data_IF_721161729454
#
_entry.id   IF_721161729454
#
_cell.length_a   1.000
_cell.length_b   1.000
_cell.length_c   1.000
_cell.angle_alpha   90.00
_cell.angle_beta   90.00
_cell.angle_gamma   90.00
#
_symmetry.space_group_name_H-M   'P 1'
#
loop_
_entity.id
_entity.type
_entity.pdbx_description
1 polymer ?
#
# COMPACT_ATOMS: atom_id res chain seq x y z
N UNK A 1 -10.68 -0.03 18.50
CA UNK A 1 -10.95 -0.65 17.38
C UNK A 1 -10.77 -2.06 17.35
N UNK A 2 -11.81 -2.75 18.11
CA UNK A 2 -11.62 -4.18 17.80
C UNK A 2 -12.62 -4.52 16.45
N UNK A 3 -11.87 -5.11 15.24
CA UNK A 3 -12.85 -5.45 13.77
C UNK A 3 -13.19 -7.00 14.58
N UNK A 4 -14.16 -6.65 14.50
CA UNK A 4 -15.10 -8.00 14.72
C UNK A 4 -14.87 -9.09 13.73
N UNK A 5 -14.20 -9.16 12.91
CA UNK A 5 -13.82 -10.21 11.75
C UNK A 5 -12.54 -10.88 11.92
N UNK A 6 -12.99 -12.31 11.23
CA UNK A 6 -11.50 -13.42 11.49
C UNK A 6 -10.77 -12.50 10.52
N UNK A 7 -9.41 -13.11 10.89
CA UNK A 7 -8.52 -13.13 9.85
C UNK A 7 -8.39 -13.16 8.16
N UNK A 8 -9.49 -14.26 8.23
CA UNK A 8 -9.19 -14.69 6.55
C UNK A 8 -10.49 -13.49 5.95
N UNK A 9 -11.65 -12.77 6.43
CA UNK A 9 -12.25 -11.66 6.43
C UNK A 9 -11.27 -10.18 6.24
N UNK A 10 -10.64 -9.99 7.13
CA UNK A 10 -9.51 -8.95 7.08
C UNK A 10 -8.38 -9.03 5.61
N UNK A 11 -8.18 -10.51 5.26
CA UNK A 11 -7.08 -10.73 4.28
C UNK A 11 -7.89 -10.53 3.06
N UNK A 12 -8.87 -11.04 3.18
CA UNK A 12 -10.36 -10.68 2.14
C UNK A 12 -9.88 -9.48 1.46
N UNK A 13 -10.64 -8.49 2.75
CA UNK A 13 -10.56 -7.03 2.21
C UNK A 13 -9.22 -6.39 2.08
N UNK A 14 -8.32 -6.80 2.64
CA UNK A 14 -6.84 -6.16 2.04
C UNK A 14 -6.45 -6.82 0.78
N UNK A 15 -6.88 -7.56 -0.10
CA UNK A 15 -7.06 -8.11 -1.33
C UNK A 15 -7.93 -7.43 -2.12
N UNK A 16 -8.99 -7.01 -1.96
CA UNK A 16 -9.99 -6.27 -2.65
C UNK A 16 -8.87 -4.60 -2.46
N UNK A 17 -8.62 -4.41 -1.83
CA UNK A 17 -7.91 -2.89 -1.68
C UNK A 17 -6.71 -2.62 -2.71
N UNK A 18 -7.27 -1.99 -3.65
CA UNK A 18 -6.37 -1.07 -4.66
C UNK A 18 -5.20 0.28 -4.08
N UNK A 19 -5.75 0.62 -3.32
CA UNK A 19 -5.13 2.11 -2.55
C UNK A 19 -5.21 1.86 -1.25
N UNK A 20 -4.15 1.53 -0.40
CA UNK A 20 -4.24 1.79 1.28
C UNK A 20 -3.45 3.11 1.55
N UNK A 21 -3.82 3.82 2.13
CA UNK A 21 -3.09 5.35 2.97
C UNK A 21 -3.19 4.90 4.27
N UNK A 22 -1.85 4.78 4.99
CA UNK A 22 -1.56 4.67 6.34
C UNK A 22 -0.93 5.95 6.63
N UNK A 23 -1.17 5.89 8.41
CA UNK A 23 -0.57 7.23 8.84
C UNK A 23 0.48 6.65 10.16
N UNK A 24 1.51 7.03 9.98
CA UNK A 24 2.93 6.96 10.83
C UNK A 24 3.31 5.11 10.87
N UNK A 25 3.22 4.81 9.54
CA UNK A 25 3.03 3.61 9.15
C UNK A 25 1.83 2.94 9.54
N UNK A 26 1.25 2.87 10.62
CA UNK A 26 -0.14 2.36 11.17
C UNK A 26 -0.37 1.10 10.08
N UNK A 27 -0.72 -0.14 9.98
CA UNK A 27 -1.17 -1.02 8.99
C UNK A 27 -0.48 -0.79 7.96
N UNK A 28 0.79 -0.31 7.98
CA UNK A 28 1.48 -0.07 6.29
C UNK A 28 2.05 -1.66 5.93
N UNK A 29 2.43 -2.45 6.48
CA UNK A 29 2.65 -3.91 6.83
C UNK A 29 1.58 -4.31 5.81
N UNK A 30 0.33 -4.00 6.50
CA UNK A 30 -0.76 -5.11 5.60
C UNK A 30 -0.65 -5.02 4.09
N UNK A 31 -0.15 -3.89 3.53
CA UNK A 31 0.35 -3.62 2.32
C UNK A 31 0.61 -4.62 1.41
N UNK A 32 1.41 -5.90 2.04
CA UNK A 32 1.94 -7.45 1.64
C UNK A 32 0.59 -8.36 1.63
N UNK A 33 -0.42 -8.30 1.86
CA UNK A 33 -1.50 -8.86 1.35
C UNK A 33 -2.47 -8.40 0.62
N UNK A 34 -2.12 -6.86 0.07
CA UNK A 34 -3.10 -6.45 -1.45
C UNK A 34 -2.37 -7.05 -2.62
N UNK A 35 -3.63 -7.42 -3.60
CA UNK A 35 -2.70 -7.17 -4.81
C UNK A 35 -1.89 -6.76 -5.51
N UNK A 36 -1.24 -7.70 -6.59
CA UNK A 36 0.03 -6.78 -6.80
C UNK A 36 -0.31 -5.63 -8.14
N UNK A 37 0.36 -4.70 -8.26
CA UNK A 37 -0.30 -3.45 -9.17
C UNK A 37 -1.21 -2.43 -7.88
N UNK A 38 -1.46 -2.69 -6.96
CA UNK A 38 -1.99 -1.78 -5.60
C UNK A 38 -0.81 -1.26 -5.47
N UNK A 39 -1.28 -0.01 -4.60
CA UNK A 39 -0.53 1.17 -4.43
C UNK A 39 -0.78 1.23 -2.69
N UNK A 40 0.33 1.69 -1.73
CA UNK A 40 0.36 1.94 -0.36
C UNK A 40 0.93 3.70 -0.46
N UNK A 41 0.43 4.21 0.00
CA UNK A 41 0.76 5.62 0.75
C UNK A 41 0.79 5.81 1.97
N UNK A 42 1.98 5.85 2.62
CA UNK A 42 2.39 6.32 3.77
C UNK A 42 2.29 8.24 4.50
N UNK A 43 1.64 8.22 5.38
CA UNK A 43 1.81 9.75 6.00
C UNK A 43 2.53 10.17 6.91
N UNK A 44 3.97 10.49 6.99
CA UNK A 44 4.71 10.27 7.63
C UNK A 44 4.81 12.31 8.59
N UNK A 45 5.15 11.85 9.96
CA UNK A 45 5.71 13.06 10.68
C UNK A 45 6.44 13.56 9.62
N UNK A 46 6.83 14.76 10.18
CA UNK A 46 8.10 15.74 9.65
C UNK A 46 9.05 15.07 10.43
N UNK A 47 10.54 15.18 9.65
CA UNK A 47 11.64 14.79 9.73
C UNK A 47 11.84 12.99 9.88
N UNK A 48 10.14 12.89 9.52
CA UNK A 48 10.40 10.76 9.56
C UNK A 48 10.23 10.04 8.20
N UNK A 49 10.98 9.48 8.09
CA UNK A 49 10.66 8.54 6.61
C UNK A 49 10.93 6.88 7.33
N UNK A 50 10.08 6.62 6.93
CA UNK A 50 10.08 4.46 7.10
C UNK A 50 10.17 4.40 5.87
N UNK A 51 11.59 3.49 5.44
CA UNK A 51 11.88 2.44 4.59
C UNK A 51 12.42 1.22 5.14
N UNK A 52 11.77 0.64 6.06
CA UNK A 52 11.73 -0.33 6.80
C UNK A 52 10.76 -1.07 5.81
N UNK A 53 9.90 -1.13 5.30
CA UNK A 53 8.65 -1.48 4.73
C UNK A 53 8.57 -1.29 3.57
N UNK A 54 8.96 -0.15 2.50
CA UNK A 54 8.98 -0.67 1.18
C UNK A 54 9.90 -1.75 0.48
N UNK A 55 10.57 -2.38 0.87
CA UNK A 55 11.07 -3.73 0.51
C UNK A 55 10.13 -4.91 0.43
N UNK A 56 9.61 -4.86 1.55
CA UNK A 56 8.38 -5.84 1.88
C UNK A 56 7.40 -5.52 0.90
N UNK A 57 6.83 -4.74 0.72
CA UNK A 57 5.79 -4.21 0.11
C UNK A 57 6.06 -3.84 -1.27
N UNK A 58 7.43 -3.67 -1.77
CA UNK A 58 7.51 -3.81 -2.95
C UNK A 58 8.14 -5.01 -3.63
N UNK A 59 8.62 -6.03 -3.09
CA UNK A 59 8.34 -7.26 -3.38
C UNK A 59 7.38 -7.99 -3.28
N UNK A 60 6.02 -8.05 -2.26
CA UNK A 60 4.52 -8.17 -2.77
C UNK A 60 3.99 -7.86 -3.85
N UNK A 61 4.51 -7.13 -4.51
CA UNK A 61 4.02 -6.43 -5.96
C UNK A 61 3.28 -5.48 -5.63
N UNK A 62 3.36 -4.16 -4.45
CA UNK A 62 2.49 -3.05 -4.53
C UNK A 62 3.51 -1.80 -4.15
N UNK A 63 2.84 -0.97 -4.68
CA UNK A 63 3.85 0.10 -5.26
C UNK A 63 4.13 0.95 -3.36
N UNK A 64 4.88 1.21 -2.87
CA UNK A 64 4.79 2.01 -2.36
C UNK A 64 5.34 3.78 -2.29
N UNK A 65 4.53 4.76 -1.59
CA UNK A 65 4.55 6.12 -1.82
C UNK A 65 4.62 6.78 -0.59
N UNK A 66 4.98 7.54 -0.76
CA UNK A 66 4.93 8.54 0.83
C UNK A 66 4.63 9.65 1.11
N UNK A 67 4.15 10.96 1.53
CA UNK A 67 4.00 11.99 2.03
C UNK A 67 5.02 12.39 3.19
N UNK A 68 5.93 13.23 3.43
CA UNK A 68 6.47 13.66 4.46
C UNK A 68 5.47 15.01 4.68
N UNK A 69 5.02 15.36 6.22
CA UNK A 69 4.65 16.56 6.53
C UNK A 69 5.89 17.35 6.26
N UNK A 70 5.29 18.85 5.93
CA UNK A 70 6.24 19.82 5.49
C UNK A 70 5.97 20.59 6.68
N UNK A 71 4.91 20.61 7.46
CA UNK A 71 4.99 21.40 8.69
C UNK A 71 6.04 20.89 9.91
N UNK A 72 7.25 21.52 10.14
CA UNK A 72 8.46 20.80 10.85
C UNK A 72 7.71 21.51 12.40
N UNK A 73 6.57 22.43 12.93
CA UNK A 73 6.49 22.80 13.72
C UNK A 73 5.00 21.72 14.67
N UNK A 74 4.50 20.82 13.39
CA UNK A 74 3.69 20.15 14.12
C UNK A 74 4.50 19.10 14.62
N UNK A 75 5.78 18.86 14.13
CA UNK A 75 6.56 18.37 15.27
C UNK A 75 7.19 18.66 16.73
N UNK A 76 6.39 19.67 17.20
CA UNK A 76 6.68 20.51 18.57
C UNK A 76 5.39 20.38 19.09
N UNK A 77 4.56 20.11 18.83
CA UNK A 77 2.96 20.03 19.89
C UNK A 77 2.98 18.26 20.59
N UNK A 78 3.80 17.81 21.09
CA UNK A 78 3.72 17.02 21.57
C UNK A 78 3.93 16.63 23.27
N UNK A 79 3.02 15.81 24.19
CA UNK A 79 3.05 15.52 25.05
C UNK A 79 4.36 15.30 25.44
N UNK A 80 5.35 14.20 24.67
CA UNK A 80 6.21 13.85 25.53
C UNK A 80 7.81 15.00 24.90
N UNK A 81 8.04 15.28 25.96
CA UNK A 81 9.65 16.41 25.23
C UNK A 81 10.53 15.32 24.27
N UNK A 82 11.02 16.27 23.25
CA UNK A 82 11.84 15.46 22.34
C UNK A 82 12.83 16.60 22.23
N UNK A 83 13.94 16.04 21.95
CA UNK A 83 14.98 16.48 22.07
C UNK A 83 15.37 17.79 20.79
N UNK A 84 16.04 19.03 20.66
CA UNK A 84 15.99 19.67 19.61
C UNK A 84 16.37 19.22 18.53
N UNK A 85 18.02 18.21 18.71
CA UNK A 85 18.97 17.60 18.25
C UNK A 85 17.52 16.68 16.83
N UNK A 86 16.41 16.24 17.32
CA UNK A 86 15.36 15.45 16.45
C UNK A 86 15.08 16.34 15.62
N UNK A 87 14.82 17.74 15.26
CA UNK A 87 14.29 18.62 14.71
C UNK A 87 15.24 19.25 13.43
N UNK A 88 16.53 19.09 14.20
CA UNK A 88 17.68 20.08 13.76
C UNK A 88 18.21 18.72 12.50
N UNK A 89 18.23 17.51 12.35
CA UNK A 89 18.80 16.47 11.68
C UNK A 89 17.46 16.71 10.47
N UNK A 90 18.77 16.61 9.04
CA UNK A 90 18.35 16.62 7.56
C UNK A 90 18.19 15.46 7.09
N UNK A 91 18.89 14.53 7.69
CA UNK A 91 19.14 12.75 6.70
C UNK A 91 18.12 11.88 7.92
N UNK A 92 17.36 11.45 6.82
CA UNK A 92 15.94 10.10 7.49
C UNK A 92 16.58 9.41 8.16
N UNK A 93 18.03 8.55 7.69
CA UNK A 93 18.50 7.75 8.70
C UNK A 93 18.91 7.76 10.19
N UNK A 94 19.18 9.39 10.78
CA UNK A 94 19.71 9.67 11.85
C UNK A 94 18.27 9.84 12.71
N UNK A 95 17.20 10.53 12.65
CA UNK A 95 15.58 10.17 13.38
C UNK A 95 15.48 8.88 13.70
N UNK A 96 15.94 7.87 13.41
CA UNK A 96 15.64 6.01 13.80
C UNK A 96 16.17 6.13 15.45
N UNK A 97 16.94 7.68 15.80
CA UNK A 97 17.82 7.25 17.32
C UNK A 97 15.95 6.82 18.15
N UNK A 98 16.51 5.49 19.35
CA UNK A 98 15.37 5.91 19.97
C UNK A 98 14.64 6.91 20.63
N UNK A 99 15.52 7.90 21.12
CA UNK A 99 15.25 9.34 22.00
C UNK A 99 14.55 9.97 21.11
N UNK A 100 14.51 10.02 19.32
CA UNK A 100 13.54 11.19 18.64
C UNK A 100 12.20 9.97 17.91
N UNK A 101 11.90 8.84 18.47
CA UNK A 101 10.87 7.85 18.41
C UNK A 101 9.54 8.48 18.79
N UNK A 102 9.61 9.69 19.70
CA UNK A 102 8.82 10.04 19.96
C UNK A 102 7.57 11.05 19.37
N UNK A 103 8.71 11.81 18.01
CA UNK A 103 8.11 11.88 16.77
C UNK A 103 7.60 11.11 16.08
N UNK A 104 6.93 9.91 16.27
CA UNK A 104 6.52 8.73 15.56
C UNK A 104 4.64 9.23 15.53
N UNK A 105 4.56 10.08 17.07
CA UNK A 105 3.37 10.24 17.56
C UNK A 105 2.57 11.57 17.09
N UNK A 106 2.95 12.17 16.25
CA UNK A 106 2.39 13.27 15.71
C UNK A 106 1.11 13.72 15.48
N UNK A 107 0.45 14.38 16.32
CA UNK A 107 -0.65 14.80 15.89
C UNK A 107 -0.14 15.54 14.12
N UNK A 108 -0.26 14.66 13.37
CA UNK A 108 -0.41 14.78 11.52
C UNK A 108 -1.40 15.81 10.95
N UNK A 109 -0.71 17.14 10.76
CA UNK A 109 -1.28 17.91 9.68
C UNK A 109 -0.98 17.42 8.21
N UNK A 110 -2.25 17.32 7.45
CA UNK A 110 -1.92 16.21 6.23
C UNK A 110 -1.99 17.65 4.98
N UNK A 111 -1.01 17.26 4.49
CA UNK A 111 -1.10 18.39 2.81
C UNK A 111 -2.25 18.08 2.31
N UNK A 112 -3.05 18.57 2.01
CA UNK A 112 -4.16 18.00 1.33
C UNK A 112 -3.77 17.80 -0.36
N UNK A 113 -3.12 19.05 -0.83
CA UNK A 113 -2.49 19.20 -1.87
C UNK A 113 -1.75 18.31 -2.70
N UNK A 114 -0.51 17.99 -1.50
CA UNK A 114 0.32 16.86 -2.17
C UNK A 114 -0.46 15.86 -1.78
N UNK A 115 -1.43 15.27 -0.98
CA UNK A 115 -2.29 14.12 -1.02
C UNK A 115 -3.08 13.71 -2.10
N UNK A 116 -3.07 14.57 -3.16
CA UNK A 116 -3.99 14.44 -4.21
C UNK A 116 -3.34 14.16 -5.21
N UNK A 117 -1.91 14.65 -5.25
CA UNK A 117 -1.08 14.32 -6.52
C UNK A 117 -0.68 13.04 -6.03
N UNK A 118 -0.38 12.43 -4.79
CA UNK A 118 -0.12 11.00 -4.69
C UNK A 118 -0.95 10.10 -5.26
N UNK A 119 -2.62 10.52 -4.94
CA UNK A 119 -3.73 9.59 -5.33
C UNK A 119 -3.65 9.89 -6.65
N UNK A 120 -3.19 10.70 -7.41
CA UNK A 120 -3.44 10.93 -8.90
C UNK A 120 -2.21 9.94 -9.48
N UNK A 121 -0.97 10.11 -8.84
CA UNK A 121 -0.23 9.09 -9.26
C UNK A 121 -0.46 7.77 -8.93
N UNK A 122 -1.21 7.37 -7.49
CA UNK A 122 -1.60 5.50 -7.38
C UNK A 122 -2.42 5.44 -8.27
N UNK A 123 -3.87 6.38 -8.97
CA UNK A 123 -4.80 6.26 -9.93
C UNK A 123 -3.93 5.56 -11.01
N UNK A 124 -2.82 6.20 -11.53
CA UNK A 124 -1.83 5.66 -12.91
C UNK A 124 -0.75 4.40 -13.16
N UNK A 125 -0.83 4.70 -11.94
CA UNK A 125 0.42 3.05 -11.51
C UNK A 125 -0.70 1.75 -11.58
N UNK A 126 -2.20 1.82 -10.44
CA UNK A 126 -3.12 0.56 -10.77
C UNK A 126 -3.63 0.46 -12.30
N UNK A 127 -3.71 1.75 -13.01
CA UNK A 127 -4.67 1.67 -14.60
C UNK A 127 -3.26 1.03 -15.30
N UNK A 128 -1.55 1.34 -14.64
CA UNK A 128 -0.92 0.46 -15.43
C UNK A 128 -0.79 -0.78 -15.32
N UNK A 129 -1.26 -1.60 -13.83
CA UNK A 129 -0.68 -2.42 -13.47
C UNK A 129 -1.54 -3.45 -13.35
N UNK A 130 -2.92 -2.75 -13.01
CA UNK A 130 -3.99 -3.69 -12.95
C UNK A 130 -5.39 -3.27 -13.91
N UNK A 131 -4.78 -3.33 -15.35
CA UNK A 131 -5.22 -2.74 -16.46
C UNK A 131 -6.71 -4.36 -16.91
N UNK A 132 -7.97 -4.34 -17.07
CA UNK A 132 -8.33 -5.58 -17.68
C UNK A 132 -7.98 -5.46 -19.05
N UNK A 133 -7.08 -6.96 -19.04
CA UNK A 133 -7.24 -7.06 -20.69
C UNK A 133 -8.60 -7.92 -21.26
N UNK A 134 -9.10 -7.33 -22.14
CA UNK A 134 -10.28 -7.46 -22.58
C UNK A 134 -9.85 -8.85 -23.20
N UNK A 135 -9.86 -10.21 -22.40
CA UNK A 135 -10.02 -11.36 -23.15
C UNK A 135 -11.09 -11.92 -22.92
N UNK A 136 -12.00 -11.68 -23.66
CA UNK A 136 -13.29 -12.96 -23.31
C UNK A 136 -12.67 -14.07 -24.15
N UNK A 137 -12.17 -14.97 -23.08
CA UNK A 137 -12.05 -16.49 -23.59
C UNK A 137 -13.19 -17.01 -23.42
N UNK A 138 -14.19 -17.24 -24.81
CA UNK A 138 -15.13 -17.65 -25.32
C UNK A 138 -14.78 -19.52 -24.77
N UNK A 139 -14.89 -19.85 -23.11
CA UNK A 139 -14.47 -21.51 -23.76
C UNK A 139 -15.88 -22.63 -23.92
N UNK A 140 -15.51 -23.06 -24.89
CA UNK A 140 -16.50 -23.68 -25.89
C UNK A 140 -16.46 -25.12 -25.16
N UNK A 141 -17.73 -25.48 -24.83
CA UNK A 141 -17.47 -27.33 -24.07
C UNK A 141 -18.79 -27.97 -25.05
N UNK A 142 -18.85 -29.02 -24.55
CA UNK A 142 -20.25 -29.73 -25.63
C UNK A 142 -21.18 -29.90 -24.60
N UNK A 143 -22.03 -28.66 -25.11
CA UNK A 143 -23.27 -28.41 -24.58
C UNK A 143 -23.93 -26.73 -24.68
N UNK A 144 -23.21 -26.19 -24.72
CA UNK A 144 -23.07 -24.64 -24.18
C UNK A 144 -21.77 -23.62 -24.12
N UNK A 145 -22.47 -22.45 -24.07
CA UNK A 145 -20.78 -21.38 -23.80
C UNK A 145 -20.98 -20.17 -23.03
N UNK A 146 -20.15 -19.72 -21.70
CA UNK A 146 -20.39 -19.36 -21.15
C UNK A 146 -18.82 -18.35 -21.54
N UNK A 147 -18.94 -17.01 -21.56
CA UNK A 147 -17.97 -15.91 -20.83
C UNK A 147 -17.77 -16.10 -20.09
N UNK A 148 -16.28 -16.48 -19.92
CA UNK A 148 -15.32 -16.17 -18.42
C UNK A 148 -14.93 -14.73 -18.58
N UNK A 149 -15.25 -13.95 -17.41
CA UNK A 149 -14.44 -12.50 -17.61
C UNK A 149 -12.76 -13.32 -16.99
N UNK A 150 -11.80 -13.53 -17.56
CA UNK A 150 -10.59 -13.52 -17.59
C UNK A 150 -9.97 -12.64 -16.88
N UNK A 151 -9.10 -11.97 -15.88
CA UNK A 151 -8.50 -10.96 -15.19
C UNK A 151 -7.49 -10.95 -16.03
N UNK A 152 -6.52 -10.82 -16.88
CA UNK A 152 -5.10 -11.50 -17.01
C UNK A 152 -4.34 -10.03 -16.35
N UNK A 153 -3.49 -9.89 -16.22
CA UNK A 153 -2.27 -8.37 -15.84
C UNK A 153 -2.20 -8.04 -16.51
N UNK A 154 -1.97 -5.71 -16.54
CA UNK A 154 -1.07 -5.28 -17.01
C UNK A 154 0.40 -5.94 -17.73
N UNK A 155 1.04 -5.33 -18.97
CA UNK A 155 1.91 -5.99 -19.68
C UNK A 155 2.95 -5.57 -18.58
N UNK A 156 4.07 -6.90 -18.31
CA UNK A 156 5.02 -6.41 -17.80
C UNK A 156 6.03 -5.42 -18.58
N UNK A 157 7.09 -4.31 -17.94
CA UNK A 157 7.90 -3.63 -18.80
C UNK A 157 8.48 -4.37 -20.06
N UNK A 158 8.93 -5.58 -20.14
CA UNK A 158 9.53 -6.33 -20.96
C UNK A 158 8.58 -6.66 -21.74
N UNK A 159 7.43 -6.67 -21.90
CA UNK A 159 6.52 -6.78 -22.85
C UNK A 159 5.38 -8.58 -22.57
N UNK A 160 6.12 -9.28 -21.16
CA UNK A 160 5.31 -10.63 -21.24
C UNK A 160 4.15 -10.38 -20.53
N UNK A 161 3.18 -11.10 -20.79
CA UNK A 161 2.29 -11.56 -19.77
C UNK A 161 2.40 -13.03 -19.64
N UNK A 162 2.05 -12.48 -18.04
CA UNK A 162 1.75 -14.10 -17.51
C UNK A 162 0.51 -14.61 -16.91
N UNK A 163 -0.26 -15.57 -17.39
CA UNK A 163 -1.22 -16.44 -17.18
C UNK A 163 -1.19 -16.85 -15.96
N UNK A 164 -2.61 -16.31 -14.85
CA UNK A 164 -2.72 -16.84 -14.10
C UNK A 164 -2.86 -18.13 -14.02
N UNK A 165 -2.05 -18.93 -12.95
CA UNK A 165 -2.65 -20.56 -12.85
C UNK A 165 -4.07 -20.06 -12.08
N UNK A 166 -5.11 -20.86 -12.24
CA UNK A 166 -6.13 -20.54 -11.32
C UNK A 166 -6.10 -21.09 -10.01
N UNK A 167 -6.10 -20.58 -9.44
CA UNK A 167 -5.75 -21.37 -7.99
C UNK A 167 -6.98 -22.06 -7.81
N UNK A 168 -7.39 -23.47 -7.93
CA UNK A 168 -8.32 -24.19 -7.72
C UNK A 168 -7.40 -24.46 -5.92
N UNK A 169 -8.82 -23.46 -4.89
CA UNK A 169 -8.57 -24.16 -3.72
C UNK A 169 -9.36 -26.00 -3.80
N UNK A 170 -8.45 -26.54 -3.37
CA UNK A 170 -9.16 -27.83 -3.08
C UNK A 170 -9.89 -27.54 -2.36
N UNK A 171 -11.62 -27.85 -2.57
CA UNK A 171 -12.44 -28.36 -1.67
C UNK A 171 -12.17 -28.54 -0.29
N UNK A 172 -11.99 -27.89 0.84
CA UNK A 172 -12.08 -29.10 2.18
C UNK A 172 -13.27 -28.88 2.20
N UNK A 173 -13.08 -31.09 2.02
CA UNK A 173 -14.12 -31.76 2.14
C UNK A 173 -14.45 -31.15 4.32
N UNK A 174 -15.27 -31.10 4.31
CA UNK A 174 -16.31 -31.19 5.93
C UNK A 174 -16.58 -32.08 6.46
#
# INVERSE_FOLDING_TARGET
FEATGSLREQVKMMRATDLLIAVHGSGIINGIFMEKGSVVIDLLCPHFYELTFTPAINSAGSAYLFLPNDDLASGQRYPTKVPDACFRIRSPFETAQMECNPIRNCDLEVNLHGLELLVRQAEIIIRQYKRPQPDIETVLYDGGSYSVEIWQRGRRPDGTVESLSVCKWPEMQT
#
